data_IF_488277393865
#
_entry.id   IF_488277393865
#
_cell.length_a   1.000
_cell.length_b   1.000
_cell.length_c   1.000
_cell.angle_alpha   90.00
_cell.angle_beta   90.00
_cell.angle_gamma   90.00
#
_symmetry.space_group_name_H-M   'P 1'
#
loop_
_entity.id
_entity.type
_entity.pdbx_description
1 polymer ?
#
# COMPACT_ATOMS: atom_id res chain seq x y z
N UNK A 1 50.39 -12.56 -7.37
CA UNK A 1 49.64 -11.58 -6.69
C UNK A 1 47.83 -12.22 -6.65
N UNK A 2 47.35 -12.97 -6.03
CA UNK A 2 46.42 -13.52 -6.12
C UNK A 2 44.80 -12.29 -6.26
N UNK A 3 43.95 -12.47 -7.14
CA UNK A 3 42.81 -11.64 -7.12
C UNK A 3 41.90 -11.87 -5.88
N UNK A 4 42.18 -12.53 -4.92
CA UNK A 4 42.00 -12.95 -3.72
C UNK A 4 41.50 -11.52 -2.72
N UNK A 5 42.25 -10.30 -3.03
CA UNK A 5 42.20 -9.10 -2.35
C UNK A 5 41.19 -7.99 -2.03
N UNK A 6 40.36 -8.18 -3.22
CA UNK A 6 39.53 -6.95 -3.50
C UNK A 6 38.39 -7.27 -2.40
N UNK A 7 38.55 -7.58 -0.81
CA UNK A 7 37.14 -7.54 0.04
C UNK A 7 36.89 -5.82 -0.13
N UNK A 8 35.57 -5.36 -0.69
CA UNK A 8 35.18 -4.31 -1.10
C UNK A 8 34.96 -3.48 0.52
N UNK A 9 36.17 -2.27 0.70
CA UNK A 9 35.64 -1.54 1.68
C UNK A 9 34.24 -1.81 2.62
N UNK A 10 33.83 -1.48 3.78
CA UNK A 10 32.84 -1.41 4.24
C UNK A 10 32.11 -0.10 3.90
N UNK A 11 31.75 0.20 2.36
CA UNK A 11 30.96 1.13 2.55
C UNK A 11 30.33 2.43 3.58
N UNK A 12 31.32 3.35 3.93
CA UNK A 12 30.57 4.11 4.93
C UNK A 12 29.52 4.09 5.09
N UNK A 13 28.72 4.03 6.25
CA UNK A 13 27.01 3.65 6.31
C UNK A 13 26.75 5.25 6.31
N UNK A 14 26.46 5.95 5.21
CA UNK A 14 26.10 7.65 5.04
C UNK A 14 24.61 7.82 5.65
N UNK A 15 24.06 6.66 6.19
CA UNK A 15 22.87 6.98 6.71
C UNK A 15 22.29 8.55 7.24
N UNK A 16 20.92 8.79 7.13
CA UNK A 16 20.65 10.14 8.05
C UNK A 16 21.32 11.36 7.69
N UNK A 17 22.31 11.51 7.28
CA UNK A 17 22.65 12.82 5.99
C UNK A 17 21.94 13.57 5.31
N UNK A 18 20.23 13.02 4.94
CA UNK A 18 19.83 13.30 4.48
C UNK A 18 20.24 13.71 2.75
N UNK A 19 19.83 14.37 2.09
CA UNK A 19 19.86 14.33 0.60
C UNK A 19 21.14 13.81 0.07
N UNK A 20 22.36 14.38 0.74
CA UNK A 20 23.87 13.80 0.47
C UNK A 20 23.58 12.52 0.71
N UNK A 21 22.91 11.31 1.10
CA UNK A 21 23.57 9.83 1.27
C UNK A 21 22.87 9.18 -0.12
N UNK A 22 23.57 8.13 -0.16
CA UNK A 22 23.22 7.39 -1.42
C UNK A 22 23.18 6.03 -0.79
N UNK A 23 21.85 5.60 -0.66
CA UNK A 23 21.39 4.15 -0.44
C UNK A 23 21.99 3.30 -1.77
N UNK A 24 22.71 2.24 -0.86
CA UNK A 24 23.61 1.41 -1.41
C UNK A 24 22.32 0.41 -2.47
N UNK A 25 22.90 0.00 -3.68
CA UNK A 25 22.35 -0.42 -4.73
C UNK A 25 21.54 -1.66 -4.23
N UNK A 26 22.11 -2.35 -3.28
CA UNK A 26 21.32 -3.72 -2.88
C UNK A 26 20.02 -3.41 -1.93
N UNK A 27 19.64 -2.35 -1.07
CA UNK A 27 18.63 -1.59 -0.75
C UNK A 27 17.74 -0.77 -0.97
N UNK A 28 17.86 -0.88 -2.80
CA UNK A 28 16.76 -0.07 -3.11
C UNK A 28 16.02 -1.65 -3.99
N UNK A 29 15.03 -0.82 -4.30
CA UNK A 29 13.40 -1.63 -4.60
C UNK A 29 12.50 -1.05 -4.17
N UNK A 30 11.30 -1.58 -4.65
CA UNK A 30 9.99 -1.69 -4.01
C UNK A 30 9.77 -1.88 -2.59
N UNK A 31 9.29 -0.80 -1.98
CA UNK A 31 8.85 -0.71 -0.57
C UNK A 31 7.12 -0.97 -0.44
N UNK A 32 6.52 -1.60 -0.44
CA UNK A 32 5.43 -2.48 -0.15
C UNK A 32 4.62 -1.41 1.07
N UNK A 33 5.51 -1.36 2.24
CA UNK A 33 5.54 -0.96 3.60
C UNK A 33 5.36 0.35 3.36
N UNK A 34 5.93 1.25 2.18
CA UNK A 34 5.75 2.60 2.18
C UNK A 34 4.40 2.56 1.41
N UNK A 35 4.57 2.01 0.15
CA UNK A 35 3.21 2.43 -0.52
C UNK A 35 2.12 1.86 0.28
N UNK A 36 1.63 1.29 0.62
CA UNK A 36 0.71 0.88 1.35
C UNK A 36 -0.05 1.22 3.01
N UNK A 37 1.13 1.56 3.53
CA UNK A 37 1.38 1.77 5.45
C UNK A 37 1.23 3.91 4.95
N UNK A 38 1.66 4.30 3.90
CA UNK A 38 1.57 5.45 3.74
C UNK A 38 2.55 6.40 4.88
N UNK A 39 1.50 7.49 5.46
CA UNK A 39 2.31 8.28 6.57
C UNK A 39 2.55 7.25 7.90
N UNK A 40 1.86 6.09 8.18
CA UNK A 40 1.86 5.34 9.11
C UNK A 40 3.43 5.08 9.63
N UNK A 41 3.43 4.26 8.31
CA UNK A 41 5.20 4.01 7.63
C UNK A 41 6.10 5.02 7.74
N UNK A 42 5.60 6.13 7.37
CA UNK A 42 6.47 7.07 7.06
C UNK A 42 7.30 8.32 8.68
N UNK A 43 6.14 8.00 9.36
CA UNK A 43 6.59 8.94 10.47
C UNK A 43 8.11 7.99 11.16
N UNK A 44 7.96 6.42 11.87
CA UNK A 44 8.99 5.93 12.12
C UNK A 44 10.18 5.83 11.29
N UNK A 45 10.15 6.32 9.72
CA UNK A 45 11.37 6.27 8.91
C UNK A 45 11.38 7.89 8.83
N UNK A 46 11.12 8.75 9.52
CA UNK A 46 11.68 10.07 9.27
C UNK A 46 11.26 10.35 7.82
N UNK A 47 10.36 9.94 7.19
CA UNK A 47 10.15 10.67 5.28
C UNK A 47 8.31 11.73 5.60
N UNK A 48 8.91 12.36 5.90
CA UNK A 48 7.47 13.57 5.86
C UNK A 48 7.04 14.16 4.39
N UNK A 49 7.44 13.65 3.25
CA UNK A 49 7.15 13.27 2.00
C UNK A 49 5.52 12.51 1.95
N UNK A 50 5.85 11.16 3.17
CA UNK A 50 4.35 10.48 3.61
C UNK A 50 3.19 10.97 3.25
N UNK A 51 3.28 12.46 4.20
CA UNK A 51 2.38 12.87 4.64
C UNK A 51 1.50 13.31 3.70
N UNK A 52 2.03 13.76 2.27
CA UNK A 52 1.21 13.84 1.09
C UNK A 52 -0.22 12.67 0.45
N UNK A 53 0.36 11.71 1.43
CA UNK A 53 -0.77 10.85 0.69
C UNK A 53 -1.86 10.95 1.12
N UNK A 54 -2.33 12.11 2.34
CA UNK A 54 -3.44 12.18 2.60
C UNK A 54 -4.07 13.36 1.65
N UNK A 55 -3.76 13.80 0.50
CA UNK A 55 -4.16 14.91 0.06
C UNK A 55 -4.92 14.15 -1.22
N UNK A 56 -6.07 14.05 -1.66
CA UNK A 56 -7.12 13.49 -2.42
C UNK A 56 -6.38 13.64 -3.90
N UNK A 57 -6.28 12.16 -4.65
CA UNK A 57 -5.92 12.44 -6.01
C UNK A 57 -3.74 12.80 -6.03
N UNK A 58 -3.70 13.42 -5.54
CA UNK A 58 -2.24 13.64 -5.31
C UNK A 58 -1.69 12.16 -4.48
N UNK A 59 -1.97 12.17 -3.60
CA UNK A 59 -1.85 10.98 -2.47
C UNK A 59 -1.90 9.56 -2.91
N UNK A 60 -2.53 9.35 -4.51
CA UNK A 60 -2.79 7.92 -4.77
C UNK A 60 -1.30 8.14 -6.10
N UNK A 61 -0.72 9.24 -6.72
CA UNK A 61 0.12 9.56 -7.34
C UNK A 61 1.52 8.90 -5.64
N UNK A 62 1.50 9.78 -4.74
CA UNK A 62 2.35 10.07 -4.02
C UNK A 62 2.54 8.38 -3.51
N UNK A 63 1.63 7.56 -2.99
CA UNK A 63 1.97 5.97 -3.03
C UNK A 63 2.62 5.45 -3.74
N UNK A 64 2.51 5.73 -5.47
CA UNK A 64 3.33 5.31 -6.16
C UNK A 64 4.80 5.61 -6.24
N UNK A 65 5.01 7.09 -5.22
CA UNK A 65 6.29 7.48 -5.47
C UNK A 65 6.68 6.89 -4.34
N UNK A 66 6.43 6.82 -3.12
CA UNK A 66 6.93 5.83 -2.12
C UNK A 66 6.82 4.79 -2.33
N UNK A 67 6.38 3.62 -3.31
CA UNK A 67 6.94 2.10 -3.74
C UNK A 67 8.37 2.18 -4.21
N UNK A 68 8.57 2.99 -4.70
CA UNK A 68 9.86 3.30 -5.45
C UNK A 68 11.24 4.28 -4.85
N UNK A 69 10.22 5.08 -4.17
CA UNK A 69 11.59 5.91 -3.49
C UNK A 69 11.53 6.18 -2.05
N UNK A 70 10.42 4.79 -1.45
CA UNK A 70 10.13 5.03 -0.09
C UNK A 70 11.88 4.15 0.64
N UNK A 71 12.27 3.25 0.15
CA UNK A 71 13.96 2.77 0.70
C UNK A 71 15.02 4.12 0.78
N UNK A 72 14.75 4.84 -0.42
CA UNK A 72 15.70 5.92 -0.40
C UNK A 72 15.58 7.08 0.52
N UNK A 73 14.15 7.62 1.02
CA UNK A 73 14.00 8.45 1.81
C UNK A 73 13.76 8.22 3.18
N UNK A 74 13.57 7.05 3.73
CA UNK A 74 13.46 6.46 5.06
C UNK A 74 15.51 5.83 5.22
N UNK A 75 16.24 5.89 4.03
CA UNK A 75 17.99 6.13 4.36
C UNK A 75 18.04 7.18 4.48
N UNK A 76 17.73 8.33 4.02
CA UNK A 76 18.12 9.84 3.84
C UNK A 76 17.12 10.31 5.62
N UNK A 77 16.50 9.77 6.15
CA UNK A 77 15.69 10.09 7.03
C UNK A 77 16.31 10.14 8.61
N UNK A 78 16.86 9.19 8.57
CA UNK A 78 17.66 9.08 9.87
C UNK A 78 18.71 7.97 9.79
N UNK A 79 19.94 7.94 10.96
CA UNK A 79 21.42 7.39 10.96
C UNK A 79 20.93 5.21 11.01
N UNK A 80 21.59 4.81 10.85
CA UNK A 80 21.06 3.66 10.82
C UNK A 80 22.75 2.88 11.49
N UNK A 81 22.29 1.88 12.55
CA UNK A 81 23.44 1.18 12.30
C UNK A 81 24.24 0.50 11.38
N UNK A 82 23.44 -0.07 10.60
CA UNK A 82 23.99 -1.04 9.50
C UNK A 82 22.65 -1.16 8.62
N UNK A 83 23.33 -1.12 7.14
CA UNK A 83 22.83 -1.70 6.05
C UNK A 83 21.90 -2.87 6.25
N UNK A 84 22.62 -3.63 6.85
CA UNK A 84 21.16 -4.92 7.51
C UNK A 84 20.45 -4.55 8.39
N UNK A 85 20.56 -3.76 9.23
CA UNK A 85 19.58 -3.14 10.02
C UNK A 85 18.82 -2.49 9.51
N UNK A 86 18.93 -1.82 8.51
CA UNK A 86 18.04 -1.03 7.55
C UNK A 86 16.95 -2.11 6.91
N UNK A 87 17.93 -3.31 6.56
CA UNK A 87 17.08 -4.28 5.21
C UNK A 87 16.42 -4.74 6.22
N UNK A 88 16.65 -5.33 7.64
CA UNK A 88 15.61 -6.14 8.69
C UNK A 88 14.59 -5.55 8.88
N UNK A 89 14.70 -3.83 8.79
CA UNK A 89 13.61 -2.98 9.34
C UNK A 89 11.92 -3.10 7.90
N UNK A 90 13.02 -2.62 7.26
CA UNK A 90 11.77 -2.50 6.01
C UNK A 90 11.18 -4.08 5.56
N UNK A 91 12.03 -5.20 5.69
CA UNK A 91 11.48 -6.58 5.55
C UNK A 91 10.27 -6.61 6.40
N UNK A 92 10.37 -5.91 7.95
CA UNK A 92 9.24 -6.45 8.57
C UNK A 92 7.92 -5.47 7.86
N UNK A 93 8.35 -4.59 7.71
CA UNK A 93 7.37 -3.20 7.40
C UNK A 93 6.38 -3.77 6.07
N UNK A 94 7.19 -4.31 5.17
CA UNK A 94 6.77 -4.60 3.97
C UNK A 94 6.11 -5.61 4.10
N UNK A 95 6.27 -6.81 5.07
CA UNK A 95 5.52 -7.91 5.42
C UNK A 95 4.30 -7.69 5.98
N UNK A 96 4.40 -7.07 6.94
CA UNK A 96 3.39 -5.82 7.71
C UNK A 96 2.48 -5.94 7.03
N UNK A 97 2.48 -4.60 6.05
CA UNK A 97 1.85 -4.13 4.83
C UNK A 97 0.71 -5.05 4.00
N UNK A 98 1.74 -6.04 3.69
CA UNK A 98 1.21 -6.89 2.73
C UNK A 98 0.24 -7.90 3.28
N UNK A 99 0.33 -8.41 4.70
CA UNK A 99 -0.60 -9.02 5.44
C UNK A 99 -1.65 -8.42 6.22
N UNK A 100 -1.41 -7.30 6.72
CA UNK A 100 -2.38 -6.13 6.72
C UNK A 100 -3.65 -5.77 5.52
N UNK A 101 -3.14 -5.49 4.45
CA UNK A 101 -3.81 -5.50 2.92
C UNK A 101 -4.74 -6.81 2.04
N UNK A 102 -3.80 -7.78 2.59
CA UNK A 102 -4.38 -9.10 2.57
C UNK A 102 -5.59 -8.94 3.45
N UNK A 103 -5.34 -9.24 4.42
CA UNK A 103 -6.57 -9.28 5.59
C UNK A 103 -7.57 -8.63 5.59
N UNK A 104 -6.96 -6.77 5.07
CA UNK A 104 -8.34 -6.46 4.61
C UNK A 104 -9.11 -6.52 3.62
N UNK A 105 -9.14 -6.99 2.33
CA UNK A 105 -9.58 -7.26 1.26
C UNK A 105 -9.96 -8.37 1.51
N UNK A 106 -9.80 -9.80 2.23
CA UNK A 106 -10.58 -10.92 2.33
C UNK A 106 -12.10 -10.38 3.43
N UNK A 107 -11.44 -9.39 4.54
CA UNK A 107 -12.85 -9.56 5.19
C UNK A 107 -14.00 -8.31 4.47
N UNK A 108 -13.40 -7.62 3.76
CA UNK A 108 -14.17 -6.90 2.55
C UNK A 108 -14.67 -7.97 1.76
N UNK A 109 -14.38 -8.65 1.36
CA UNK A 109 -15.48 -9.55 0.42
C UNK A 109 -16.16 -10.11 1.15
N UNK A 110 -15.94 -10.64 2.26
CA UNK A 110 -16.74 -11.35 3.12
C UNK A 110 -17.73 -10.36 3.29
N UNK A 111 -18.00 -9.17 3.90
CA UNK A 111 -18.68 -8.02 4.40
C UNK A 111 -19.24 -8.20 2.90
N UNK A 112 -18.65 -7.97 1.99
CA UNK A 112 -19.77 -7.43 0.63
C UNK A 112 -20.51 -9.26 0.27
N UNK A 113 -20.22 -10.37 0.36
CA UNK A 113 -20.74 -11.14 0.08
C UNK A 113 -22.30 -11.12 1.11
N UNK A 114 -22.11 -10.41 2.55
CA UNK A 114 -22.98 -10.72 3.34
C UNK A 114 -24.05 -9.57 2.95
N UNK A 115 -23.68 -8.49 2.68
CA UNK A 115 -24.56 -7.39 2.01
C UNK A 115 -25.19 -7.38 0.75
N UNK A 116 -24.68 -8.43 -0.05
CA UNK A 116 -25.38 -9.09 -1.11
C UNK A 116 -26.57 -9.65 -0.60
N UNK A 117 -26.44 -10.97 0.14
CA UNK A 117 -27.29 -11.61 0.74
C UNK A 117 -28.58 -10.82 1.43
N UNK A 118 -27.95 -9.99 2.17
CA UNK A 118 -29.35 -9.28 2.54
C UNK A 118 -29.96 -7.84 1.77
N UNK A 119 -29.23 -7.77 0.74
CA UNK A 119 -30.10 -6.96 -0.36
C UNK A 119 -31.25 -8.28 -0.92
N UNK A 120 -30.93 -9.01 -1.27
CA UNK A 120 -31.49 -10.35 -2.63
C UNK A 120 -32.78 -10.54 -1.50
N UNK A 121 -32.42 -10.66 0.35
CA UNK A 121 -33.25 -11.64 0.82
C UNK A 121 -34.29 -10.75 1.50
N UNK A 122 -33.90 -8.91 1.50
CA UNK A 122 -34.34 -8.26 2.56
C UNK A 122 -36.30 -8.09 1.76
N UNK A 123 -36.90 -8.16 2.47
CA UNK A 123 -38.66 -8.29 2.28
C UNK A 123 -38.93 -7.20 0.93
N UNK A 124 -38.43 -6.35 0.98
CA UNK A 124 -38.28 -5.02 0.16
C UNK A 124 -38.10 -5.58 -1.19
N UNK A 125 -37.02 -6.31 -1.51
CA UNK A 125 -36.78 -6.74 -3.13
C UNK A 125 -37.73 -7.50 -3.71
N UNK A 126 -38.80 -8.64 -2.91
CA UNK A 126 -39.97 -9.49 -3.13
C UNK A 126 -40.84 -7.88 -4.00
N UNK A 127 -41.28 -7.13 -2.91
CA UNK A 127 -42.31 -5.85 -3.26
C UNK A 127 -41.56 -5.20 -4.47
N UNK A 128 -40.42 -4.85 -4.59
CA UNK A 128 -40.03 -4.40 -6.41
C UNK A 128 -40.09 -4.73 -6.81
N UNK A 129 -39.93 -6.11 -7.13
CA UNK A 129 -39.92 -6.97 -8.31
C UNK A 129 -41.29 -7.16 -8.54
N UNK A 130 -42.14 -7.42 -7.60
CA UNK A 130 -43.52 -7.55 -8.05
C UNK A 130 -43.99 -6.21 -8.70
N UNK A 131 -43.54 -5.33 -8.52
CA UNK A 131 -44.54 -3.79 -9.45
C UNK A 131 -43.64 -3.65 -10.13
N UNK A 132 -42.05 -4.14 -9.97
CA UNK A 132 -41.08 -3.41 -11.80
C UNK A 132 -41.98 -4.51 -12.64
N UNK A 133 -42.23 -5.57 -12.48
CA UNK A 133 -42.35 -6.90 -13.37
C UNK A 133 -44.48 -6.44 -13.55
N UNK A 134 -45.36 -5.59 -12.99
CA UNK A 134 -46.82 -5.05 -12.94
C UNK A 134 -46.34 -4.18 -13.76
N UNK A 135 -45.62 -3.16 -13.81
CA UNK A 135 -44.78 -1.92 -14.43
C UNK A 135 -44.99 -2.59 -16.26
N UNK A 136 -43.64 -3.17 -16.15
CA UNK A 136 -43.39 -4.06 -17.45
C UNK A 136 -44.65 -4.50 -18.21
N UNK A 137 -45.59 -5.62 -17.17
CA UNK A 137 -46.72 -6.26 -18.20
C UNK A 137 -47.83 -5.37 -18.45
N UNK A 138 -48.17 -4.10 -17.72
CA UNK A 138 -48.80 -2.60 -18.25
C UNK A 138 -48.28 -1.87 -19.26
N UNK A 139 -47.17 -1.91 -19.72
CA UNK A 139 -46.25 -1.09 -21.34
C UNK A 139 -46.19 -2.39 -21.87
N UNK A 140 -46.26 -3.58 -21.82
CA UNK A 140 -46.17 -4.71 -23.11
C UNK A 140 -47.97 -4.53 -23.66
N UNK A 141 -48.65 -4.74 -22.36
CA UNK A 141 -50.41 -4.33 -22.81
C UNK A 141 -50.67 -2.94 -23.28
N UNK A 142 -50.24 -2.08 -23.01
CA UNK A 142 -50.84 -0.84 -23.52
C UNK A 142 -49.68 -0.33 -24.88
N UNK A 143 -49.01 -1.38 -25.68
CA UNK A 143 -48.58 -1.14 -26.88
C UNK A 143 -48.87 -2.19 -27.75
N UNK A 144 -49.84 -3.22 -27.34
CA UNK A 144 -50.67 -4.33 -28.35
C UNK A 144 -52.32 -3.17 -28.65
#
# INVERSE_FOLDING_TARGET
MSNDDFVAEPMENDSGQGTVSRIPDELKGLNWGACLLTFVWGVPMRVPHAWFTLVPFVGELMRIVLLFKGNEWAWQGRKWASPDQFRKTQSKWNRLSIILTVLMFVISLFVANKMVDLILTSPYMGEYMMEYQRFIFRLLDSTR
#
